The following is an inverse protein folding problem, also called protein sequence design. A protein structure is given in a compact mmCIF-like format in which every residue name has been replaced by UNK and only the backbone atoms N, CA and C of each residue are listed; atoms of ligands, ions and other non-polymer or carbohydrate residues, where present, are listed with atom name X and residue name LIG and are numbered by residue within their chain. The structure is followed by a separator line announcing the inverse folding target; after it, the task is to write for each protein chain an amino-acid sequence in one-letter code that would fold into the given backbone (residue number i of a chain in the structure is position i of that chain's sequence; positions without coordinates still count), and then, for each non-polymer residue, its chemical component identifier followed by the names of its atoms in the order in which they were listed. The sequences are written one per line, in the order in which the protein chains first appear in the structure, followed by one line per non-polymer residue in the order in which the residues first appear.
data_IF_622835519887
#
_entry.id   IF_622835519887
#
_cell.length_a   1.000
_cell.length_b   1.000
_cell.length_c   1.000
_cell.angle_alpha   90.00
_cell.angle_beta   90.00
_cell.angle_gamma   90.00
#
_symmetry.space_group_name_H-M   'P 1'
#
loop_
_entity.id
_entity.type
_entity.pdbx_description
1 polymer ?
#
# COMPACT_ATOMS: atom_id res chain seq x y z
N UNK A 1 -43.72 11.67 9.07
CA UNK A 1 -42.44 11.84 8.67
C UNK A 1 -41.19 11.15 9.84
N UNK A 2 -40.42 10.54 9.00
CA UNK A 2 -39.40 10.08 9.91
C UNK A 2 -38.48 10.81 10.17
N UNK A 3 -37.56 10.97 11.27
CA UNK A 3 -36.77 11.33 12.00
C UNK A 3 -36.06 12.27 11.21
N UNK A 4 -35.62 10.87 10.23
CA UNK A 4 -34.13 11.53 9.14
C UNK A 4 -35.02 12.56 8.60
N UNK A 5 -36.20 12.75 8.01
CA UNK A 5 -36.59 13.91 7.13
C UNK A 5 -36.80 15.03 7.64
N UNK A 6 -36.79 14.99 9.39
CA UNK A 6 -36.94 16.03 10.07
C UNK A 6 -35.51 16.91 10.13
N UNK A 7 -34.43 16.28 10.33
CA UNK A 7 -33.74 16.48 9.71
C UNK A 7 -32.93 17.47 8.61
N UNK A 8 -33.17 16.01 7.70
CA UNK A 8 -33.04 16.60 6.32
C UNK A 8 -34.01 17.79 6.09
N UNK A 9 -34.77 18.32 5.79
CA UNK A 9 -35.61 19.69 6.28
C UNK A 9 -34.77 20.68 6.93
N UNK A 10 -34.65 20.33 7.96
CA UNK A 10 -34.12 21.51 9.00
C UNK A 10 -32.34 21.96 8.34
N UNK A 11 -31.42 21.16 8.15
CA UNK A 11 -30.08 21.27 7.29
C UNK A 11 -30.44 21.49 5.77
N UNK A 12 -31.21 21.38 5.26
CA UNK A 12 -31.47 21.96 4.13
C UNK A 12 -31.77 23.34 4.25
N UNK A 13 -32.30 23.94 5.23
CA UNK A 13 -32.94 25.52 5.50
C UNK A 13 -31.61 26.61 5.57
N UNK A 14 -30.48 25.96 5.88
CA UNK A 14 -29.19 26.98 6.46
C UNK A 14 -27.93 26.58 5.56
N UNK A 15 -28.04 25.05 5.28
CA UNK A 15 -26.90 24.82 4.80
C UNK A 15 -26.69 24.00 3.08
N UNK A 16 -27.97 24.17 2.73
CA UNK A 16 -28.12 23.84 1.43
C UNK A 16 -28.49 22.39 1.00
N UNK A 17 -28.74 21.44 0.32
CA UNK A 17 -29.03 20.30 -0.36
C UNK A 17 -27.78 19.74 0.53
N UNK A 18 -28.61 18.39 1.43
CA UNK A 18 -28.00 17.53 1.89
C UNK A 18 -27.19 16.51 1.20
N UNK A 19 -25.82 15.64 0.90
CA UNK A 19 -26.32 14.57 0.07
C UNK A 19 -26.02 13.60 1.01
N UNK A 20 -26.06 12.41 1.14
CA UNK A 20 -25.78 10.84 1.58
C UNK A 20 -25.05 10.18 0.85
N UNK A 21 -24.14 9.21 1.65
CA UNK A 21 -23.12 8.79 1.08
C UNK A 21 -23.37 7.55 1.79
N UNK A 22 -23.52 6.31 0.94
CA UNK A 22 -23.00 4.87 1.48
C UNK A 22 -21.97 4.25 2.23
N UNK A 23 -20.66 5.59 1.73
CA UNK A 23 -19.27 5.34 1.37
C UNK A 23 -18.59 6.11 2.79
N UNK A 24 -17.15 5.71 3.06
CA UNK A 24 -15.88 6.84 3.52
C UNK A 24 -14.97 6.73 2.51
N UNK A 25 -14.18 7.97 1.84
CA UNK A 25 -13.38 7.91 1.23
C UNK A 25 -12.34 8.86 1.68
N UNK A 26 -11.15 8.61 2.19
CA UNK A 26 -10.32 9.63 2.45
C UNK A 26 -9.20 9.26 1.90
N UNK A 27 -8.28 10.44 1.05
CA UNK A 27 -7.24 10.30 0.53
C UNK A 27 -6.18 11.40 1.65
N UNK A 28 -5.01 10.76 1.73
CA UNK A 28 -4.01 11.60 2.99
C UNK A 28 -2.10 11.37 2.24
N UNK A 29 -1.80 12.05 1.73
CA UNK A 29 -1.09 11.88 1.17
C UNK A 29 -0.91 10.51 -0.09
N UNK A 30 -0.11 9.65 -0.32
CA UNK A 30 -0.32 8.40 -0.96
C UNK A 30 -1.03 7.52 -0.61
N UNK A 31 -2.03 7.44 0.25
CA UNK A 31 -2.61 6.62 1.46
C UNK A 31 -4.27 7.05 0.90
N UNK A 32 -4.96 5.84 0.47
CA UNK A 32 -6.02 5.76 0.27
C UNK A 32 -6.95 5.05 1.36
N UNK A 33 -7.82 5.52 1.96
CA UNK A 33 -8.48 4.64 2.69
C UNK A 33 -10.00 5.19 2.29
N UNK A 34 -10.56 3.72 2.63
CA UNK A 34 -12.13 3.84 2.08
C UNK A 34 -13.26 2.13 2.85
N UNK A 35 -14.02 3.08 3.04
CA UNK A 35 -15.11 1.70 3.31
C UNK A 35 -16.33 1.85 2.92
N UNK A 36 -17.23 1.19 2.47
CA UNK A 36 -18.70 1.26 2.41
C UNK A 36 -19.55 0.24 3.38
N UNK A 37 -20.44 0.98 4.14
CA UNK A 37 -21.23 0.53 5.44
C UNK A 37 -22.60 -0.07 4.80
N UNK A 38 -22.47 -1.07 5.31
CA UNK A 38 -23.43 -2.76 5.94
C UNK A 38 -24.86 -1.95 5.75
N UNK A 39 -25.07 -1.56 6.34
CA UNK A 39 -26.69 -0.96 6.54
C UNK A 39 -26.30 0.55 6.51
N UNK A 40 -26.63 1.13 5.19
CA UNK A 40 -26.75 2.49 5.18
C UNK A 40 -28.01 2.52 3.55
N UNK A 41 -27.97 4.47 2.90
CA UNK A 41 -28.53 4.99 1.79
C UNK A 41 -28.78 3.94 0.76
N UNK A 42 -27.97 2.85 0.42
CA UNK A 42 -27.64 2.25 -0.69
C UNK A 42 -26.39 1.13 -0.27
N UNK A 43 -26.77 0.25 -1.44
CA UNK A 43 -25.72 -1.41 -1.21
C UNK A 43 -24.71 -1.17 -2.24
N UNK A 44 -24.79 -0.07 -2.54
CA UNK A 44 -24.13 0.25 -3.98
C UNK A 44 -22.41 0.10 -3.86
N UNK A 45 -21.39 -0.72 -4.34
CA UNK A 45 -20.06 -0.57 -4.03
C UNK A 45 -19.51 0.40 -4.64
N UNK A 46 -18.10 0.87 -3.97
CA UNK A 46 -17.22 1.93 -4.08
C UNK A 46 -15.91 1.43 -4.93
N UNK A 47 -15.99 1.90 -6.31
CA UNK A 47 -15.32 1.66 -7.44
C UNK A 47 -14.03 2.24 -7.01
N UNK A 48 -12.44 2.16 -6.90
CA UNK A 48 -11.65 3.29 -6.88
C UNK A 48 -10.66 2.64 -7.77
N UNK A 49 -10.20 3.38 -8.77
CA UNK A 49 -9.32 3.28 -10.06
C UNK A 49 -8.31 3.98 -10.28
N UNK A 50 -6.79 3.38 -10.53
CA UNK A 50 -5.70 3.62 -10.47
C UNK A 50 -4.91 2.53 -10.41
N UNK A 51 -3.59 3.28 -9.55
CA UNK A 51 -2.29 2.47 -10.10
C UNK A 51 -2.03 2.31 -8.61
N UNK A 52 -2.11 0.86 -7.76
CA UNK A 52 -2.34 1.20 -6.21
C UNK A 52 -1.39 -0.32 -5.76
N UNK A 53 -1.26 0.20 -4.51
CA UNK A 53 -0.89 -1.52 -3.74
C UNK A 53 -1.51 -1.49 -2.86
N UNK A 54 -1.79 -2.57 -3.15
CA UNK A 54 -3.53 -3.37 -1.85
C UNK A 54 -2.32 -3.70 -0.33
N UNK A 55 -2.81 -2.64 0.72
CA UNK A 55 -2.02 -2.69 2.03
C UNK A 55 -2.87 -3.74 2.47
N UNK A 56 -4.02 -4.40 2.43
CA UNK A 56 -4.61 -4.90 2.77
C UNK A 56 -4.09 -6.77 2.69
N UNK A 57 -3.86 -7.13 1.63
CA UNK A 57 -3.09 -7.74 1.05
C UNK A 57 -1.80 -8.21 2.00
N UNK A 58 -1.48 -9.58 2.09
CA UNK A 58 -0.18 -9.40 2.62
C UNK A 58 0.80 -9.95 1.88
N UNK A 59 0.62 -9.89 0.53
CA UNK A 59 1.02 -10.18 -0.57
C UNK A 59 1.65 -8.72 -1.68
N UNK A 60 1.19 -7.77 -1.44
CA UNK A 60 0.86 -6.29 -1.51
C UNK A 60 0.76 -6.22 -2.90
N UNK A 61 -0.08 -6.71 -3.49
CA UNK A 61 -0.15 -6.84 -5.46
C UNK A 61 -0.32 -5.46 -5.91
N UNK A 62 0.18 -5.24 -6.77
CA UNK A 62 0.03 -3.09 -7.69
C UNK A 62 -1.72 -3.66 -8.62
N UNK A 63 -2.37 -3.61 -8.23
CA UNK A 63 -4.01 -3.55 -8.65
C UNK A 63 -4.42 -2.16 -9.37
N UNK A 64 -5.02 -2.04 -10.44
CA UNK A 64 -5.64 -1.21 -10.91
C UNK A 64 -7.05 -0.73 -10.32
N UNK A 65 -7.61 -1.66 -10.10
CA UNK A 65 -8.82 -1.54 -9.40
C UNK A 65 -9.22 -1.85 -8.22
N UNK A 66 -9.94 -1.34 -7.35
CA UNK A 66 -10.27 -1.76 -6.31
C UNK A 66 -12.18 -1.76 -5.86
N UNK A 67 -12.80 -2.94 -5.71
CA UNK A 67 -14.37 -3.04 -5.89
C UNK A 67 -14.85 -3.09 -4.12
N UNK A 68 -15.10 -2.07 -3.43
CA UNK A 68 -15.28 -2.21 -2.00
C UNK A 68 -16.36 -2.43 -2.13
N UNK A 69 -17.32 -3.53 -1.67
CA UNK A 69 -18.48 -3.75 -1.54
C UNK A 69 -19.22 -3.03 0.16
N UNK A 70 -20.48 -3.33 0.43
CA UNK A 70 -20.85 -3.03 1.33
C UNK A 70 -20.11 -4.30 3.31
N UNK A 71 -19.45 -3.39 3.75
CA UNK A 71 -19.29 -4.02 5.07
C UNK A 71 -17.58 -4.19 4.67
N UNK A 72 -16.98 -3.88 3.47
CA UNK A 72 -15.62 -3.99 3.31
C UNK A 72 -15.14 -2.49 3.43
N UNK A 73 -13.61 -2.89 3.60
CA UNK A 73 -12.72 -1.32 3.73
C UNK A 73 -11.23 -1.80 2.43
N UNK A 74 -10.98 -1.04 2.03
CA UNK A 74 -9.61 -0.88 1.48
C UNK A 74 -8.65 0.46 2.27
N UNK A 75 -7.31 -0.24 2.21
CA UNK A 75 -6.11 0.77 2.23
C UNK A 75 -5.34 0.49 1.77
N UNK A 76 -4.72 1.18 0.44
CA UNK A 76 -4.44 1.35 -0.77
C UNK A 76 -2.95 2.70 -0.62
N UNK A 77 -2.06 2.36 -1.27
CA UNK A 77 -1.09 3.36 -1.62
C UNK A 77 -0.97 3.62 -2.74
N UNK A 78 -1.16 4.94 -3.38
CA UNK A 78 -1.07 5.19 -4.87
C UNK A 78 0.27 5.74 -5.24
N UNK A 79 0.40 4.53 -6.24
CA UNK A 79 2.03 4.61 -6.44
C UNK A 79 2.35 5.84 -7.60
N UNK A 80 1.36 6.35 -8.26
CA UNK A 80 1.23 7.75 -9.10
C UNK A 80 1.26 9.16 -8.06
N UNK A 81 1.25 8.92 -6.81
CA UNK A 81 1.31 10.20 -5.89
C UNK A 81 3.01 10.54 -5.27
N UNK A 82 3.93 9.23 -5.97
CA UNK A 82 5.86 9.18 -5.44
C UNK A 82 5.95 10.35 -6.06
N UNK A 83 6.97 11.54 -5.36
CA UNK A 83 6.75 12.57 -5.02
C UNK A 83 8.29 12.79 -5.44
N UNK A 84 9.41 11.70 -5.84
CA UNK A 84 10.50 11.41 -6.40
C UNK A 84 11.02 10.30 -6.90
N UNK A 85 10.52 10.18 -8.19
CA UNK A 85 10.70 8.85 -9.20
C UNK A 85 12.56 8.83 -9.64
N UNK A 86 12.87 9.46 -9.26
CA UNK A 86 14.67 9.48 -9.52
C UNK A 86 15.14 8.37 -8.45
N UNK A 87 15.34 8.52 -7.57
CA UNK A 87 15.73 7.59 -6.26
C UNK A 87 14.60 6.76 -5.90
N UNK A 88 15.38 5.17 -5.90
CA UNK A 88 14.79 3.72 -5.23
C UNK A 88 14.24 4.04 -3.73
N UNK A 89 13.28 3.41 -3.54
CA UNK A 89 12.71 3.81 -2.25
C UNK A 89 12.01 2.50 -1.97
N UNK A 90 12.20 2.02 -0.38
CA UNK A 90 10.64 0.97 0.34
C UNK A 90 9.87 1.97 0.18
N UNK A 91 8.39 1.05 -0.47
CA UNK A 91 7.05 2.25 -0.38
C UNK A 91 6.26 1.42 0.78
N UNK A 92 6.09 0.30 1.18
CA UNK A 92 5.74 -0.71 2.03
C UNK A 92 6.21 -2.02 2.34
N UNK A 93 6.20 -2.23 3.47
CA UNK A 93 6.55 -3.81 4.09
C UNK A 93 6.05 -3.94 5.17
N UNK A 94 6.25 -5.42 5.77
CA UNK A 94 6.35 -5.74 6.80
C UNK A 94 7.26 -5.57 8.30
N UNK A 95 8.65 -4.87 7.60
CA UNK A 95 9.74 -4.68 8.59
C UNK A 95 9.80 -3.47 8.87
N UNK A 96 10.56 -2.48 9.68
CA UNK A 96 11.26 -1.66 10.17
C UNK A 96 12.71 -1.69 9.15
N UNK A 97 12.69 -0.69 8.63
CA UNK A 97 13.80 -0.11 7.69
C UNK A 97 14.62 0.22 8.80
N UNK A 98 16.32 -0.70 8.88
CA UNK A 98 17.55 0.84 9.85
C UNK A 98 18.19 1.22 8.72
N UNK A 99 18.42 1.11 7.34
CA UNK A 99 19.17 1.72 6.68
C UNK A 99 19.32 1.49 5.34
N UNK A 100 19.22 2.53 4.61
CA UNK A 100 19.31 2.79 3.22
C UNK A 100 20.61 3.13 2.75
N UNK A 101 20.91 2.68 1.27
CA UNK A 101 22.05 3.19 0.81
C UNK A 101 21.72 3.40 -0.79
N UNK A 102 21.46 4.75 -1.63
CA UNK A 102 21.00 4.84 -2.44
C UNK A 102 22.72 5.34 -3.60
N UNK A 103 22.72 4.64 -4.37
CA UNK A 103 23.93 4.34 -5.49
C UNK A 103 23.29 4.60 -7.00
N UNK A 104 23.90 5.07 -8.24
CA UNK A 104 23.16 5.20 -9.43
C UNK A 104 22.58 4.28 -10.11
N UNK A 105 23.19 3.13 -9.80
CA UNK A 105 22.70 1.60 -10.33
C UNK A 105 22.37 0.74 -9.42
N UNK A 106 22.33 0.96 -8.22
CA UNK A 106 21.79 -0.39 -6.92
C UNK A 106 21.93 0.41 -5.93
N UNK A 107 20.65 -0.08 -4.93
CA UNK A 107 20.21 0.53 -4.31
C UNK A 107 20.11 -1.07 -2.74
N UNK A 108 20.70 -0.48 -1.71
CA UNK A 108 20.63 -1.45 -0.83
C UNK A 108 20.49 -1.06 0.43
N UNK A 109 19.46 -1.86 1.12
CA UNK A 109 18.46 -1.75 2.80
C UNK A 109 18.78 -2.47 3.39
N UNK A 110 18.35 -2.74 4.67
CA UNK A 110 18.54 -3.45 5.80
C UNK A 110 17.24 -3.02 6.45
N UNK A 111 16.86 -4.48 7.12
CA UNK A 111 15.61 -4.51 7.92
C UNK A 111 15.84 -5.39 9.28
N UNK A 112 15.13 -5.31 10.23
CA UNK A 112 15.04 -6.37 10.96
C UNK A 112 13.58 -6.84 11.27
N UNK A 113 13.44 -7.87 11.63
CA UNK A 113 12.18 -8.59 12.13
C UNK A 113 12.42 -10.21 12.75
N UNK A 114 11.15 -10.29 13.31
CA UNK A 114 11.40 -11.82 14.57
C UNK A 114 11.52 -12.94 13.25
N UNK A 115 12.33 -14.00 13.41
CA UNK A 115 12.54 -15.36 13.55
C UNK A 115 11.62 -16.02 12.73
N UNK A 116 12.02 -16.83 11.53
CA UNK A 116 10.59 -17.96 11.03
C UNK A 116 9.44 -17.05 10.66
N UNK A 117 9.66 -16.05 10.29
CA UNK A 117 8.67 -15.16 9.68
C UNK A 117 8.93 -14.90 8.51
N UNK A 118 7.97 -14.18 7.36
CA UNK A 118 8.80 -14.02 5.77
C UNK A 118 8.54 -12.62 6.04
N UNK A 119 9.10 -11.89 4.91
CA UNK A 119 9.06 -10.34 4.97
C UNK A 119 8.42 -10.50 3.17
N UNK A 120 7.89 -9.70 3.30
CA UNK A 120 6.99 -8.86 2.23
C UNK A 120 7.25 -7.27 2.06
N UNK A 121 7.95 -6.81 1.26
CA UNK A 121 8.35 -5.17 0.38
C UNK A 121 7.60 -5.02 -0.65
N UNK A 122 7.63 -4.03 -1.12
CA UNK A 122 7.20 -3.30 -2.03
C UNK A 122 7.91 -2.56 -2.54
N UNK A 123 9.38 -2.53 -3.23
CA UNK A 123 9.68 -1.35 -3.51
C UNK A 123 10.05 -0.54 -4.62
N UNK A 124 9.96 0.85 -5.08
CA UNK A 124 10.23 1.62 -6.36
C UNK A 124 11.53 1.57 -6.70
N UNK A 125 11.93 0.87 -8.05
CA UNK A 125 13.12 1.24 -8.86
C UNK A 125 12.98 2.37 -9.99
N UNK A 126 13.78 3.47 -10.24
CA UNK A 126 13.68 3.45 -11.52
C UNK A 126 14.50 2.81 -12.65
N UNK A 127 14.50 1.47 -12.27
CA UNK A 127 15.12 0.78 -13.33
C UNK A 127 15.08 -0.63 -12.66
N UNK A 128 14.99 -1.68 -13.71
CA UNK A 128 14.25 -3.29 -13.50
C UNK A 128 15.52 -3.80 -12.58
N UNK A 129 15.57 -4.24 -11.82
CA UNK A 129 16.77 -4.85 -10.68
C UNK A 129 17.18 -5.87 -12.03
N UNK A 130 18.32 -5.93 -12.41
CA UNK A 130 19.57 -7.15 -12.60
C UNK A 130 19.21 -8.86 -12.06
N UNK A 131 19.58 -8.34 -10.59
CA UNK A 131 19.72 -9.50 -10.00
C UNK A 131 18.95 -8.94 -8.18
N UNK A 132 18.68 -9.61 -7.14
CA UNK A 132 18.21 -9.30 -5.90
C UNK A 132 18.92 -10.23 -4.93
N UNK A 133 20.13 -9.45 -4.18
CA UNK A 133 21.08 -10.38 -3.35
C UNK A 133 20.05 -10.37 -1.83
N UNK A 134 19.93 -11.25 -1.25
CA UNK A 134 19.54 -10.83 0.05
C UNK A 134 20.73 -12.20 0.90
N UNK A 135 20.48 -11.16 2.33
CA UNK A 135 21.55 -11.60 2.92
C UNK A 135 21.52 -11.66 4.41
N UNK A 136 21.50 -12.33 5.56
CA UNK A 136 21.77 -12.02 6.81
C UNK A 136 22.89 -10.85 7.35
N UNK A 137 22.79 -10.28 8.66
CA UNK A 137 24.14 -9.61 8.98
C UNK A 137 25.05 -10.25 9.15
N UNK A 138 25.23 -11.74 8.90
CA UNK A 138 26.81 -11.96 9.38
C UNK A 138 27.01 -12.65 7.69
N UNK A 139 26.26 -12.14 6.57
CA UNK A 139 26.98 -12.28 5.65
C UNK A 139 26.08 -13.76 4.34
N UNK A 140 25.41 -14.26 5.27
CA UNK A 140 25.20 -15.45 4.58
C UNK A 140 24.36 -15.12 3.88
N UNK A 141 24.02 -15.82 2.83
CA UNK A 141 23.05 -15.98 1.31
C UNK A 141 21.95 -16.49 2.13
N UNK A 142 20.63 -15.72 2.24
CA UNK A 142 19.08 -16.46 2.48
C UNK A 142 18.39 -15.96 1.36
N UNK A 143 17.56 -17.70 1.40
CA UNK A 143 16.49 -17.42 -0.03
C UNK A 143 15.59 -16.22 0.13
N UNK A 144 15.39 -15.37 -1.07
CA UNK A 144 14.52 -14.61 -1.46
C UNK A 144 13.85 -14.66 -2.80
N UNK A 145 12.79 -14.08 -3.32
CA UNK A 145 11.87 -14.26 -4.23
C UNK A 145 11.85 -12.92 -4.53
N UNK A 146 11.58 -12.38 -5.74
CA UNK A 146 11.06 -10.77 -6.35
C UNK A 146 10.60 -11.38 -7.67
N UNK A 147 9.51 -9.96 -7.57
CA UNK A 147 9.11 -9.98 -8.80
C UNK A 147 8.61 -8.15 -9.17
N UNK A 148 9.10 -8.33 -10.79
CA UNK A 148 9.06 -7.13 -11.14
C UNK A 148 7.75 -6.61 -11.99
N UNK A 149 7.17 -5.43 -11.57
CA UNK A 149 6.41 -4.87 -12.52
C UNK A 149 6.56 -3.70 -13.02
N UNK A 150 6.91 -3.80 -14.25
CA UNK A 150 7.40 -3.16 -15.18
C UNK A 150 6.72 -1.66 -15.17
N UNK A 151 4.76 -1.48 -14.77
CA UNK A 151 3.99 -0.44 -15.35
C UNK A 151 3.65 0.38 -13.84
N UNK A 152 4.25 0.21 -12.27
CA UNK A 152 4.40 0.83 -11.90
C UNK A 152 5.69 0.68 -11.32
N UNK A 153 6.76 0.46 -12.12
CA UNK A 153 8.01 0.53 -11.50
C UNK A 153 8.19 0.45 -10.18
N UNK A 154 7.70 -0.96 -9.64
CA UNK A 154 8.01 -1.91 -8.77
C UNK A 154 8.51 -3.01 -8.10
N UNK A 155 9.38 -3.37 -7.32
CA UNK A 155 9.80 -4.54 -6.99
C UNK A 155 9.01 -5.31 -5.51
N UNK A 156 7.97 -6.69 -5.99
CA UNK A 156 7.70 -7.26 -4.90
C UNK A 156 9.28 -8.19 -4.25
N UNK A 157 9.48 -7.96 -3.07
CA UNK A 157 10.45 -8.88 -1.96
C UNK A 157 9.40 -9.79 -1.46
N UNK A 158 10.00 -11.24 -1.29
CA UNK A 158 9.59 -11.70 -0.53
C UNK A 158 11.08 -12.64 0.35
N UNK A 159 11.39 -12.55 1.46
CA UNK A 159 12.76 -13.05 1.72
C UNK A 159 11.84 -13.79 3.41
N UNK A 160 13.34 -14.54 4.42
CA UNK A 160 13.18 -14.92 5.48
C UNK A 160 13.94 -14.10 6.45
N UNK A 161 13.08 -13.31 7.37
CA UNK A 161 13.31 -12.41 8.41
C UNK A 161 14.56 -13.17 9.46
N UNK A 162 15.21 -12.03 9.75
CA UNK A 162 16.69 -12.83 10.73
C UNK A 162 16.55 -11.57 12.06
N UNK A 163 16.46 -11.43 13.06
CA UNK A 163 16.70 -10.79 14.73
C UNK A 163 17.82 -10.39 14.60
N UNK A 164 18.87 -10.67 13.42
CA UNK A 164 20.13 -9.58 13.75
C UNK A 164 20.36 -8.44 12.51
N UNK A 165 19.52 -8.63 11.47
CA UNK A 165 19.34 -8.12 10.18
C UNK A 165 18.99 -8.41 9.19
N UNK A 166 18.63 -8.42 7.83
CA UNK A 166 18.61 -9.00 6.48
C UNK A 166 19.04 -7.56 5.83
N UNK A 167 20.08 -7.82 5.22
CA UNK A 167 20.28 -6.81 3.93
C UNK A 167 19.68 -7.03 2.84
N UNK A 168 18.99 -6.33 1.87
CA UNK A 168 19.06 -6.58 0.63
C UNK A 168 19.60 -5.49 -0.52
N UNK A 169 19.97 -6.11 -1.38
CA UNK A 169 20.83 -5.40 -2.58
C UNK A 169 20.34 -5.92 -3.64
N UNK A 170 19.70 -4.39 -4.83
CA UNK A 170 19.46 -4.91 -5.85
C UNK A 170 19.99 -3.63 -6.75
#
# INVERSE_FOLDING_TARGET
KTYFNIIKEAYEKVAGKLTEKNNFYLERGPYVIAAVMDESVSDEPLKIEGCYIDLFDPELPVITEKNVKPGEQAFLYDVTKLTDTTQPMVLCGASRIQGEVCKPDSYLFSVKSPANTTNVSRVYLPWQPQEVKVTSADGKALLGTYEWDEKSHTCQLKFENDPQGVIVEL
#
